data_IF_517548947865
#
_entry.id   IF_517548947865
#
_cell.length_a   1.000
_cell.length_b   1.000
_cell.length_c   1.000
_cell.angle_alpha   90.00
_cell.angle_beta   90.00
_cell.angle_gamma   90.00
#
_symmetry.space_group_name_H-M   'P 1'
#
loop_
_entity.id
_entity.type
_entity.pdbx_description
1 polymer ?
#
# COMPACT_ATOMS: atom_id res chain seq x y z
N UNK A 1 13.33 14.36 24.85
CA UNK A 1 11.79 14.20 24.26
C UNK A 1 11.33 13.20 23.19
N UNK A 2 10.53 12.62 23.82
CA UNK A 2 10.28 11.14 23.10
C UNK A 2 10.74 9.75 22.63
N UNK A 3 10.14 8.77 23.22
CA UNK A 3 10.07 7.47 23.69
C UNK A 3 10.42 6.94 22.13
N UNK A 4 11.45 6.82 21.57
CA UNK A 4 12.16 5.66 21.19
C UNK A 4 11.43 3.93 21.24
N UNK A 5 10.61 3.50 20.70
CA UNK A 5 10.59 1.90 20.74
C UNK A 5 11.72 1.55 20.64
N UNK A 6 12.46 1.21 21.22
CA UNK A 6 13.48 0.04 21.16
C UNK A 6 12.86 -1.68 21.56
N UNK A 7 12.11 -1.51 20.24
CA UNK A 7 12.27 -3.09 20.16
C UNK A 7 13.12 -3.77 19.95
N UNK A 8 13.35 -4.35 20.90
CA UNK A 8 14.30 -5.35 21.25
C UNK A 8 13.74 -6.32 20.12
N UNK A 9 15.10 -6.79 19.19
CA UNK A 9 14.88 -7.85 18.37
C UNK A 9 14.77 -9.04 18.94
N UNK A 10 13.77 -9.78 19.64
CA UNK A 10 13.86 -11.09 19.91
C UNK A 10 13.51 -12.36 18.85
N UNK A 11 14.84 -11.78 17.85
CA UNK A 11 15.16 -12.82 17.27
C UNK A 11 16.81 -13.88 17.63
N UNK A 12 16.33 -15.09 17.23
CA UNK A 12 17.20 -15.85 18.09
C UNK A 12 18.52 -15.55 18.47
N UNK A 13 18.82 -14.80 19.31
CA UNK A 13 20.42 -14.63 19.85
C UNK A 13 21.06 -15.01 18.99
N UNK A 14 22.36 -14.68 18.50
CA UNK A 14 22.88 -15.10 17.27
C UNK A 14 24.22 -16.42 18.26
N UNK A 15 23.38 -17.37 17.65
CA UNK A 15 24.83 -18.38 17.92
C UNK A 15 26.20 -18.09 17.82
N UNK A 16 27.18 -17.58 18.73
CA UNK A 16 28.21 -17.95 18.40
C UNK A 16 28.70 -19.16 18.00
N UNK A 17 28.56 -18.69 16.82
CA UNK A 17 29.32 -20.26 16.21
C UNK A 17 30.76 -20.40 15.46
N UNK A 18 31.03 -20.94 16.29
CA UNK A 18 32.99 -21.68 16.06
C UNK A 18 33.82 -20.21 16.51
N UNK A 19 34.63 -20.72 17.09
CA UNK A 19 35.75 -20.03 17.80
C UNK A 19 36.96 -20.22 16.23
N UNK A 20 37.01 -19.09 15.74
CA UNK A 20 38.06 -19.32 14.53
C UNK A 20 39.50 -18.41 14.88
N UNK A 21 40.47 -19.09 14.55
CA UNK A 21 41.40 -18.23 15.31
C UNK A 21 42.14 -17.81 13.70
N UNK A 22 41.50 -16.26 13.91
CA UNK A 22 42.52 -15.60 12.69
C UNK A 22 44.12 -14.91 13.25
N UNK A 23 44.86 -15.16 12.49
CA UNK A 23 46.23 -14.74 12.96
C UNK A 23 46.77 -15.46 14.72
N UNK A 24 46.14 -16.55 15.10
CA UNK A 24 46.18 -17.08 16.37
C UNK A 24 45.66 -16.28 17.59
N UNK A 25 45.28 -15.28 17.30
CA UNK A 25 43.91 -14.65 18.33
C UNK A 25 42.30 -15.31 17.86
N UNK A 26 41.63 -15.64 19.02
CA UNK A 26 40.15 -16.14 18.90
C UNK A 26 38.94 -15.00 18.46
N UNK A 27 38.82 -15.30 17.35
CA UNK A 27 37.84 -14.41 16.58
C UNK A 27 36.55 -14.84 16.60
N UNK A 28 35.08 -14.21 16.66
CA UNK A 28 33.78 -15.28 17.07
C UNK A 28 33.24 -14.51 15.74
N UNK A 29 32.02 -15.24 15.48
CA UNK A 29 31.18 -14.73 14.16
C UNK A 29 30.20 -15.21 14.76
N UNK A 30 29.59 -14.42 14.21
CA UNK A 30 27.74 -14.34 14.95
C UNK A 30 27.03 -13.91 13.33
N UNK A 31 25.59 -14.72 13.02
CA UNK A 31 25.01 -14.17 12.19
C UNK A 31 23.82 -13.65 12.53
N UNK A 32 22.72 -12.85 11.97
CA UNK A 32 21.60 -12.57 12.50
C UNK A 32 20.90 -11.89 11.24
N UNK A 33 19.04 -12.39 11.15
CA UNK A 33 18.68 -12.13 10.11
C UNK A 33 17.68 -11.17 10.35
N UNK A 34 17.89 -9.71 9.73
CA UNK A 34 16.45 -8.51 10.43
C UNK A 34 15.39 -8.88 9.14
N UNK A 35 14.79 -8.35 10.44
CA UNK A 35 12.81 -8.67 9.56
C UNK A 35 12.41 -7.54 8.61
N UNK A 36 13.29 -6.38 9.41
CA UNK A 36 12.68 -5.05 8.92
C UNK A 36 13.68 -4.30 8.34
N UNK A 37 13.40 -3.35 7.37
CA UNK A 37 14.99 -1.98 7.12
C UNK A 37 14.58 -1.25 7.82
N UNK A 38 15.78 -1.12 8.40
CA UNK A 38 15.56 0.07 9.30
C UNK A 38 17.29 0.31 9.44
N UNK A 39 18.04 1.36 9.99
CA UNK A 39 19.09 1.70 10.72
C UNK A 39 19.17 1.41 11.95
N UNK A 40 19.95 0.23 12.81
CA UNK A 40 20.06 -0.41 13.28
C UNK A 40 21.13 -0.04 13.94
N UNK A 41 21.19 -0.20 15.68
CA UNK A 41 22.27 -0.38 16.84
C UNK A 41 22.40 -1.58 17.31
N UNK A 42 23.38 -2.28 16.52
CA UNK A 42 24.34 -3.16 17.33
C UNK A 42 25.02 -2.71 18.02
N UNK A 43 24.31 -3.75 19.83
CA UNK A 43 25.54 -4.06 20.64
C UNK A 43 26.14 -5.34 20.87
N UNK A 44 27.55 -5.44 20.89
CA UNK A 44 28.00 -5.95 20.96
C UNK A 44 28.54 -5.89 22.81
N UNK A 45 28.55 -7.23 23.12
CA UNK A 45 28.83 -7.13 24.58
C UNK A 45 29.43 -8.17 24.93
N UNK A 46 31.08 -8.07 26.01
CA UNK A 46 31.81 -9.14 26.53
C UNK A 46 31.38 -9.33 27.50
N UNK A 47 30.66 -10.29 28.43
CA UNK A 47 30.47 -10.62 29.62
C UNK A 47 31.28 -11.25 30.55
N UNK A 48 32.02 -10.73 31.62
CA UNK A 48 32.83 -11.11 32.53
C UNK A 48 32.52 -11.31 33.63
N UNK A 49 32.31 -12.95 34.16
CA UNK A 49 31.98 -13.27 35.27
C UNK A 49 32.15 -12.29 36.67
N UNK A 50 31.35 -12.16 37.54
CA UNK A 50 32.54 -11.81 38.65
C UNK A 50 31.73 -10.83 39.68
N UNK A 51 30.47 -10.58 39.20
CA UNK A 51 29.57 -9.61 40.07
C UNK A 51 28.41 -9.27 39.12
N UNK A 52 28.02 -7.82 39.30
CA UNK A 52 27.16 -6.83 38.42
C UNK A 52 27.79 -5.35 38.69
N UNK A 53 27.89 -5.02 37.31
CA UNK A 53 27.92 -3.36 37.62
C UNK A 53 27.50 -2.53 38.53
N UNK A 54 27.41 -1.96 39.25
CA UNK A 54 27.18 -0.70 40.19
C UNK A 54 27.17 0.29 40.00
N UNK A 55 26.16 1.28 40.24
CA UNK A 55 25.90 3.10 39.95
C UNK A 55 25.33 3.21 41.13
N UNK A 56 26.30 4.19 41.77
CA UNK A 56 25.83 5.05 42.77
C UNK A 56 25.57 6.24 42.42
N UNK A 57 24.77 6.86 43.56
CA UNK A 57 24.13 8.03 42.81
C UNK A 57 23.96 8.92 44.04
N UNK A 58 24.34 10.26 44.74
CA UNK A 58 24.04 11.25 45.82
C UNK A 58 22.65 12.04 45.29
N UNK A 59 21.98 10.72 44.95
CA UNK A 59 20.21 11.43 44.85
C UNK A 59 19.31 10.31 44.80
N UNK A 60 18.01 10.59 45.42
CA UNK A 60 17.37 9.20 45.19
C UNK A 60 16.58 8.78 44.00
N UNK A 61 17.01 9.65 42.83
CA UNK A 61 16.08 9.26 41.54
C UNK A 61 17.32 9.15 40.35
N UNK A 62 18.60 8.40 40.45
CA UNK A 62 19.44 8.26 39.87
C UNK A 62 20.18 8.86 38.51
N UNK A 63 19.86 10.81 38.94
CA UNK A 63 19.90 11.56 38.33
C UNK A 63 21.50 11.88 38.00
N UNK A 64 21.97 12.22 36.52
CA UNK A 64 23.41 12.81 36.27
C UNK A 64 24.58 11.59 36.24
N UNK A 65 25.44 11.62 36.20
CA UNK A 65 26.72 10.62 36.51
C UNK A 65 26.60 10.05 37.99
N UNK A 66 26.93 9.24 37.98
CA UNK A 66 26.87 8.05 39.24
C UNK A 66 28.21 8.16 39.68
N UNK A 67 28.43 8.37 41.22
CA UNK A 67 29.19 9.26 41.90
C UNK A 67 30.45 7.85 42.25
N UNK A 68 29.84 6.76 42.24
CA UNK A 68 30.89 5.59 42.18
C UNK A 68 29.98 4.80 40.91
N UNK A 69 31.35 4.44 40.37
CA UNK A 69 31.22 2.90 39.54
C UNK A 69 32.01 1.99 39.48
N UNK A 70 31.26 0.89 40.14
CA UNK A 70 32.52 -0.28 40.39
C UNK A 70 31.70 -2.01 40.08
N UNK A 71 32.15 -2.68 39.92
CA UNK A 71 31.70 -4.33 40.35
C UNK A 71 31.50 -4.70 41.78
N UNK A 72 30.15 -4.90 41.95
CA UNK A 72 29.79 -5.69 42.83
C UNK A 72 29.71 -7.20 42.85
N UNK A 73 30.02 -7.75 43.53
CA UNK A 73 30.15 -8.79 43.74
C UNK A 73 29.06 -10.08 43.92
N UNK A 74 28.24 -9.25 44.28
CA UNK A 74 26.71 -9.88 44.75
C UNK A 74 25.97 -8.50 45.18
N UNK A 75 25.11 -8.55 45.33
CA UNK A 75 23.70 -7.16 46.14
C UNK A 75 23.53 -8.10 47.96
N UNK A 76 24.52 -7.79 48.95
CA UNK A 76 24.09 -7.89 50.32
C UNK A 76 25.12 -6.94 51.18
N UNK A 77 24.40 -5.85 51.06
CA UNK A 77 25.02 -4.72 51.92
C UNK A 77 24.20 -4.10 52.98
N UNK A 78 24.66 -3.88 53.98
CA UNK A 78 24.09 -3.38 55.17
C UNK A 78 25.26 -2.38 55.76
N UNK A 79 24.62 -0.72 55.53
CA UNK A 79 25.44 -0.02 55.68
C UNK A 79 24.66 0.73 57.13
N UNK A 80 23.58 0.13 57.67
CA UNK A 80 23.24 0.91 58.82
C UNK A 80 23.13 2.32 58.37
N UNK A 81 23.68 3.07 59.71
CA UNK A 81 23.74 4.29 59.57
C UNK A 81 24.72 5.15 58.63
N UNK A 82 26.12 3.89 58.67
CA UNK A 82 27.63 4.24 57.87
C UNK A 82 26.60 5.06 56.34
N UNK A 83 27.94 5.64 55.75
CA UNK A 83 28.31 6.29 54.46
C UNK A 83 28.01 5.43 53.33
N UNK A 84 27.00 5.54 52.42
CA UNK A 84 26.86 4.36 51.10
C UNK A 84 27.54 5.64 49.98
N UNK A 85 27.84 6.31 50.18
CA UNK A 85 28.94 6.98 49.22
C UNK A 85 29.94 7.56 50.34
N UNK A 86 30.97 8.29 49.48
CA UNK A 86 32.01 9.77 50.34
C UNK A 86 31.31 10.49 50.44
N UNK A 87 30.43 10.95 49.61
CA UNK A 87 29.32 12.55 50.13
C UNK A 87 28.22 11.97 50.78
N UNK A 88 27.53 11.04 50.76
CA UNK A 88 26.18 10.93 51.09
C UNK A 88 25.58 8.89 51.88
N UNK A 89 24.66 9.35 53.18
CA UNK A 89 24.61 8.57 53.72
C UNK A 89 22.89 8.36 53.31
N UNK A 90 22.19 9.41 52.98
CA UNK A 90 20.75 9.54 53.30
C UNK A 90 20.46 10.47 51.98
N UNK A 91 19.62 9.86 50.84
CA UNK A 91 18.79 10.43 49.50
C UNK A 91 19.75 9.62 48.90
N UNK A 92 20.00 8.44 48.49
CA UNK A 92 21.09 8.19 47.74
C UNK A 92 20.29 6.64 46.88
N UNK A 93 20.89 6.82 45.71
CA UNK A 93 20.38 5.18 45.16
C UNK A 93 21.01 5.03 44.28
N UNK A 94 21.17 3.11 43.98
CA UNK A 94 22.23 2.40 43.79
C UNK A 94 21.51 1.61 42.42
N UNK A 95 21.97 1.61 41.44
CA UNK A 95 21.54 0.73 40.61
C UNK A 95 22.37 -0.15 40.17
N UNK A 96 21.82 -1.61 40.16
CA UNK A 96 23.04 -2.49 39.82
C UNK A 96 22.38 -3.40 38.55
N UNK A 97 23.22 -3.24 37.53
CA UNK A 97 23.29 -3.76 36.12
C UNK A 97 24.06 -4.90 35.62
N UNK A 98 23.47 -6.29 35.12
CA UNK A 98 24.22 -6.93 34.62
C UNK A 98 23.87 -8.20 34.36
N UNK A 99 23.79 -9.60 34.49
CA UNK A 99 23.15 -11.28 33.87
C UNK A 99 23.46 -12.11 35.15
N UNK A 100 22.42 -12.82 35.01
CA UNK A 100 22.26 -13.98 35.91
C UNK A 100 22.48 -15.33 35.00
N UNK A 101 23.37 -16.16 35.69
CA UNK A 101 23.56 -17.65 34.54
C UNK A 101 23.17 -18.40 35.38
N UNK A 102 22.32 -19.39 35.26
CA UNK A 102 21.56 -20.23 36.54
C UNK A 102 22.32 -21.77 36.15
N UNK A 103 22.55 -22.45 36.91
CA UNK A 103 23.42 -23.54 36.84
C UNK A 103 22.42 -25.01 36.43
N UNK A 104 20.83 -24.61 36.45
CA UNK A 104 20.04 -25.72 36.52
C UNK A 104 18.79 -25.06 36.06
N UNK A 105 17.80 -25.62 35.10
CA UNK A 105 16.91 -25.29 34.65
C UNK A 105 15.47 -25.39 35.79
N UNK A 106 15.02 -24.87 36.48
CA UNK A 106 14.13 -24.92 38.02
C UNK A 106 13.11 -23.38 37.75
N UNK A 107 12.15 -23.95 38.63
CA UNK A 107 11.58 -22.58 39.11
C UNK A 107 12.90 -21.89 40.00
N UNK A 108 12.89 -20.84 39.81
CA UNK A 108 14.15 -19.71 41.60
C UNK A 108 13.12 -18.91 41.69
N UNK A 109 12.59 -19.14 43.31
CA UNK A 109 12.33 -18.11 43.96
C UNK A 109 13.37 -17.05 44.32
N UNK A 110 13.39 -16.02 43.60
CA UNK A 110 13.96 -15.11 44.17
C UNK A 110 13.01 -13.26 45.53
N UNK A 111 14.44 -13.33 46.23
CA UNK A 111 13.69 -12.72 47.79
C UNK A 111 14.59 -11.52 47.76
N UNK A 112 13.79 -10.30 47.83
CA UNK A 112 14.22 -9.01 47.43
C UNK A 112 13.73 -8.29 48.85
N UNK A 113 15.08 -7.94 50.31
CA UNK A 113 15.02 -7.29 51.04
C UNK A 113 15.95 -6.02 51.27
N UNK A 114 14.94 -4.83 51.58
CA UNK A 114 15.80 -3.44 51.54
C UNK A 114 15.34 -2.77 52.62
N UNK A 115 15.82 -1.41 52.98
CA UNK A 115 15.58 -0.40 53.50
C UNK A 115 16.24 0.93 52.92
N UNK A 116 15.78 1.83 52.27
CA UNK A 116 13.49 2.00 51.88
C UNK A 116 13.22 1.15 50.65
N UNK A 117 13.67 1.26 49.39
CA UNK A 117 13.20 1.43 48.79
C UNK A 117 14.18 0.24 47.75
N UNK A 118 12.93 -1.02 46.89
CA UNK A 118 13.69 -1.34 45.82
C UNK A 118 12.98 -2.02 44.94
N UNK A 119 13.55 -1.97 43.65
CA UNK A 119 12.85 -2.75 42.36
C UNK A 119 13.53 -3.70 41.65
N UNK A 120 13.66 -5.06 41.47
CA UNK A 120 13.70 -5.66 40.21
C UNK A 120 13.29 -5.97 39.18
N UNK A 121 14.05 -5.94 38.43
CA UNK A 121 13.47 -6.82 36.90
C UNK A 121 14.68 -7.83 36.91
N UNK A 122 13.85 -8.41 35.60
CA UNK A 122 14.38 -9.78 35.38
C UNK A 122 13.56 -9.79 33.78
N UNK A 123 14.92 -9.80 32.73
CA UNK A 123 14.64 -9.93 31.30
C UNK A 123 14.08 -8.55 30.69
N UNK A 124 13.93 -7.19 31.09
CA UNK A 124 13.60 -6.06 31.17
C UNK A 124 12.30 -6.01 31.97
N UNK A 125 11.72 -6.92 32.80
CA UNK A 125 10.15 -7.24 33.37
C UNK A 125 10.48 -6.48 34.48
N UNK A 126 9.80 -5.87 35.26
CA UNK A 126 9.40 -5.41 36.85
C UNK A 126 8.89 -6.65 37.53
N UNK A 127 9.48 -7.84 38.19
CA UNK A 127 9.27 -8.75 38.86
C UNK A 127 8.96 -8.72 39.99
N UNK A 128 9.44 -7.61 41.17
CA UNK A 128 9.13 -6.83 42.31
C UNK A 128 9.42 -5.83 42.85
N UNK A 129 8.27 -4.74 43.04
CA UNK A 129 8.07 -3.57 43.37
C UNK A 129 7.83 -3.67 45.06
N UNK A 130 9.29 -2.81 45.75
CA UNK A 130 8.81 -2.27 47.19
C UNK A 130 9.38 -1.51 47.38
N UNK A 131 9.38 0.18 46.08
CA UNK A 131 9.77 1.18 46.06
C UNK A 131 9.10 1.87 47.14
N UNK A 132 8.02 1.41 47.60
CA UNK A 132 6.91 1.74 48.68
C UNK A 132 7.03 1.18 50.25
N UNK A 133 7.15 1.38 51.00
CA UNK A 133 7.67 0.10 52.50
C UNK A 133 6.28 1.19 53.12
N UNK A 134 5.25 1.17 53.07
CA UNK A 134 4.81 2.33 54.47
C UNK A 134 4.50 1.33 55.90
N UNK A 135 5.10 0.08 56.09
CA UNK A 135 4.94 -0.76 57.07
C UNK A 135 6.12 -0.96 57.37
N UNK A 136 7.17 -0.39 56.78
CA UNK A 136 8.71 -0.94 56.76
C UNK A 136 9.39 -1.90 55.92
N UNK A 137 10.30 -2.16 56.22
CA UNK A 137 11.37 -2.82 55.58
C UNK A 137 10.35 -4.18 55.28
N UNK A 138 10.53 -5.00 54.48
CA UNK A 138 9.29 -6.34 54.27
C UNK A 138 10.44 -7.00 53.19
N UNK A 139 10.25 -8.36 53.06
CA UNK A 139 11.38 -8.77 52.34
C UNK A 139 10.33 -9.25 50.99
N UNK A 140 10.50 -9.28 50.18
CA UNK A 140 9.42 -9.69 49.27
C UNK A 140 9.75 -10.91 48.48
N UNK A 141 8.97 -11.57 47.56
CA UNK A 141 9.60 -12.69 46.84
C UNK A 141 8.40 -12.74 45.50
N UNK A 142 9.41 -13.53 44.29
CA UNK A 142 8.49 -13.56 43.42
C UNK A 142 9.10 -15.27 43.30
N UNK A 143 8.44 -16.12 42.32
CA UNK A 143 9.02 -17.02 41.56
C UNK A 143 9.05 -17.11 40.26
N UNK A 144 10.12 -17.54 39.55
CA UNK A 144 10.02 -17.58 37.71
C UNK A 144 11.06 -18.51 37.51
N UNK A 145 10.79 -19.40 36.22
CA UNK A 145 11.84 -20.13 35.50
C UNK A 145 13.15 -19.47 34.90
N UNK A 146 13.90 -19.59 35.70
CA UNK A 146 15.37 -19.32 35.13
C UNK A 146 15.64 -20.64 34.23
N UNK A 147 16.06 -20.69 33.21
CA UNK A 147 16.96 -21.58 32.00
C UNK A 147 18.41 -21.84 32.25
N UNK A 148 18.79 -22.98 32.67
CA UNK A 148 20.59 -23.25 32.56
C UNK A 148 21.24 -22.58 31.64
N UNK A 149 22.29 -22.24 31.58
CA UNK A 149 23.36 -21.36 30.96
C UNK A 149 23.03 -20.44 30.14
N UNK A 150 21.10 -20.04 30.43
CA UNK A 150 20.89 -18.83 29.69
C UNK A 150 21.35 -17.39 30.76
N UNK A 151 21.87 -16.61 29.75
CA UNK A 151 21.80 -15.08 30.32
C UNK A 151 20.96 -14.51 30.98
N UNK A 152 20.31 -14.23 31.77
CA UNK A 152 18.90 -13.48 31.80
C UNK A 152 19.11 -12.30 32.54
N UNK A 153 18.69 -10.89 32.52
CA UNK A 153 19.63 -9.39 32.29
C UNK A 153 18.48 -9.46 33.93
N UNK A 154 19.10 -8.94 34.33
CA UNK A 154 18.76 -8.34 36.13
C UNK A 154 19.38 -7.11 36.06
N UNK A 155 18.62 -6.22 36.56
CA UNK A 155 18.89 -4.43 37.43
C UNK A 155 17.63 -4.59 38.47
N UNK A 156 18.21 -4.40 39.64
CA UNK A 156 18.27 -4.17 40.73
C UNK A 156 18.23 -2.34 40.62
N UNK A 157 17.09 -1.86 41.56
CA UNK A 157 17.26 0.01 42.04
C UNK A 157 16.92 -0.25 42.95
N UNK A 158 17.61 0.33 43.53
CA UNK A 158 17.69 0.97 45.12
C UNK A 158 17.52 2.16 45.44
N UNK A 159 16.78 2.92 46.39
CA UNK A 159 16.80 3.96 46.89
C UNK A 159 17.27 3.83 48.67
N UNK A 160 18.05 4.91 49.15
CA UNK A 160 17.65 5.49 50.38
C UNK A 160 17.51 6.66 50.77
N UNK A 161 16.25 6.71 51.69
CA UNK A 161 16.17 8.23 52.43
C UNK A 161 16.29 8.67 53.13
N UNK A 162 16.30 7.86 54.88
CA UNK A 162 16.78 8.19 55.71
C UNK A 162 17.06 7.09 56.38
N UNK A 163 18.31 6.59 57.58
CA UNK A 163 17.92 6.08 58.32
C UNK A 163 18.85 4.44 58.53
N UNK A 164 18.53 4.04 58.70
CA UNK A 164 19.13 2.97 58.32
C UNK A 164 18.93 1.86 56.64
N UNK A 165 20.09 1.75 56.48
CA UNK A 165 20.40 1.59 54.71
C UNK A 165 20.88 -0.51 55.01
N UNK A 166 19.65 -0.85 54.15
CA UNK A 166 20.14 -2.18 53.86
C UNK A 166 19.82 -3.12 52.15
N UNK A 167 19.97 -3.82 51.57
CA UNK A 167 19.76 -4.24 50.89
C UNK A 167 20.36 -5.54 50.79
N UNK A 168 19.24 -6.73 49.97
CA UNK A 168 19.73 -8.54 49.91
C UNK A 168 18.89 -8.62 49.05
N UNK A 169 19.81 -9.28 47.67
CA UNK A 169 19.01 -10.42 46.81
C UNK A 169 19.35 -11.88 47.08
N UNK A 170 18.28 -12.53 47.28
CA UNK A 170 18.64 -13.87 47.56
C UNK A 170 17.78 -15.05 46.45
N UNK A 171 18.36 -15.79 46.39
CA UNK A 171 17.37 -17.24 45.70
C UNK A 171 17.36 -18.24 45.85
N UNK A 172 16.44 -19.16 46.07
CA UNK A 172 16.28 -20.44 46.19
C UNK A 172 15.38 -21.10 44.93
N UNK A 173 15.89 -22.43 44.74
CA UNK A 173 15.12 -23.35 44.15
C UNK A 173 14.87 -24.88 44.93
N UNK A 174 14.70 -25.51 44.13
CA UNK A 174 14.46 -26.66 44.65
C UNK A 174 15.82 -27.97 44.86
N UNK A 175 17.23 -27.67 43.56
CA UNK A 175 18.39 -27.75 44.10
C UNK A 175 19.08 -26.66 45.13
N UNK A 176 18.60 -25.73 45.46
CA UNK A 176 19.57 -24.19 45.43
C UNK A 176 19.05 -23.80 47.16
N UNK A 177 19.65 -24.08 48.12
CA UNK A 177 19.46 -23.43 49.15
C UNK A 177 19.08 -21.81 49.68
N UNK A 178 17.92 -21.48 50.30
CA UNK A 178 18.07 -20.14 50.12
C UNK A 178 19.42 -19.47 50.11
N UNK A 179 20.16 -18.36 49.54
CA UNK A 179 21.11 -18.06 50.09
C UNK A 179 21.61 -16.64 48.92
N UNK A 180 22.12 -15.83 49.09
CA UNK A 180 22.88 -14.76 47.99
C UNK A 180 23.41 -15.35 46.79
N UNK A 181 22.92 -14.40 45.96
CA UNK A 181 23.57 -15.20 44.13
C UNK A 181 25.02 -14.79 44.37
N UNK A 182 25.42 -16.06 44.02
CA UNK A 182 26.51 -16.68 44.06
C UNK A 182 27.49 -15.63 42.91
N UNK A 183 28.71 -14.86 43.13
CA UNK A 183 29.36 -14.23 42.09
C UNK A 183 29.84 -15.08 40.81
N UNK A 184 29.84 -16.12 41.42
CA UNK A 184 30.18 -16.94 39.56
C UNK A 184 29.20 -17.50 39.10
N UNK A 185 27.84 -16.80 39.18
CA UNK A 185 26.40 -17.02 38.44
C UNK A 185 26.01 -15.44 38.22
N UNK A 186 26.56 -14.17 38.48
CA UNK A 186 26.74 -13.00 37.89
C UNK A 186 27.68 -12.23 37.25
N UNK A 187 26.82 -11.71 35.81
CA UNK A 187 28.48 -11.41 35.07
C UNK A 187 27.71 -9.97 34.83
N UNK A 188 29.30 -8.85 34.51
CA UNK A 188 28.74 -7.55 34.15
C UNK A 188 28.47 -7.92 32.41
N UNK A 189 28.12 -6.73 31.83
CA UNK A 189 28.16 -7.13 30.48
C UNK A 189 29.01 -5.36 30.23
N UNK A 190 29.93 -5.22 29.53
CA UNK A 190 30.31 -4.28 29.24
C UNK A 190 30.57 -4.15 27.35
N UNK A 191 30.56 -3.03 26.77
CA UNK A 191 30.27 -2.91 25.35
C UNK A 191 32.05 -3.13 25.09
N UNK A 192 32.30 -3.86 23.81
CA UNK A 192 33.47 -4.42 22.53
C UNK A 192 33.61 -3.03 22.48
N UNK A 193 35.09 -2.50 22.52
CA UNK A 193 35.77 -1.02 21.46
C UNK A 193 34.52 -1.46 20.22
N UNK A 194 34.28 0.03 20.34
CA UNK A 194 33.47 0.57 18.91
C UNK A 194 32.07 0.66 19.16
N UNK A 195 31.41 -0.82 20.24
CA UNK A 195 29.94 -0.78 20.42
C UNK A 195 29.61 0.22 20.63
N UNK A 196 28.01 0.53 20.64
CA UNK A 196 27.33 -0.62 19.05
C UNK A 196 27.64 0.38 18.01
N UNK A 197 27.71 -0.36 17.15
CA UNK A 197 27.91 -0.23 15.77
C UNK A 197 26.33 0.20 14.92
N UNK A 198 26.87 0.85 14.15
CA UNK A 198 25.29 1.64 13.34
C UNK A 198 25.55 0.40 12.22
N UNK A 199 24.42 -0.14 11.83
CA UNK A 199 23.89 -0.82 10.52
C UNK A 199 22.84 -0.30 9.78
N UNK A 200 22.93 0.06 8.54
CA UNK A 200 21.59 0.23 7.87
C UNK A 200 21.38 -1.54 6.89
N UNK A 201 19.98 -1.83 7.41
CA UNK A 201 19.39 -2.87 6.66
C UNK A 201 18.42 -2.04 5.52
N UNK A 202 19.18 -3.43 4.19
CA UNK A 202 18.16 -2.62 3.29
C UNK A 202 17.04 -3.80 2.73
N UNK A 203 16.26 -3.22 1.77
CA UNK A 203 15.58 -4.06 1.34
C UNK A 203 15.93 -4.88 -0.02
N UNK A 204 15.78 -6.25 0.06
CA UNK A 204 16.42 -7.29 -0.97
C UNK A 204 16.01 -6.92 -2.28
N UNK A 205 16.02 -7.77 -3.07
CA UNK A 205 15.48 -7.80 -4.84
C UNK A 205 13.71 -8.02 -4.25
N UNK A 206 13.15 -7.07 -5.60
CA UNK A 206 11.58 -7.25 -5.21
C UNK A 206 11.26 -8.79 -5.72
N UNK A 207 10.54 -9.06 -5.31
CA UNK A 207 9.50 -10.34 -5.10
C UNK A 207 8.18 -10.40 -6.11
N UNK A 208 8.05 -11.63 -6.65
CA UNK A 208 6.73 -11.02 -7.27
C UNK A 208 5.48 -11.90 -6.39
N UNK A 209 5.77 -12.61 -5.39
CA UNK A 209 4.58 -12.75 -5.02
C UNK A 209 4.29 -11.63 -3.32
N UNK A 210 5.24 -10.63 -2.77
CA UNK A 210 4.85 -9.98 -2.39
C UNK A 210 4.30 -8.39 -2.79
N UNK A 211 5.04 -8.64 -3.71
CA UNK A 211 5.28 -7.04 -4.88
C UNK A 211 3.52 -6.78 -5.38
N UNK A 212 3.14 -5.42 -4.97
CA UNK A 212 1.76 -5.19 -5.28
C UNK A 212 1.46 -4.27 -6.11
N UNK A 213 0.35 -3.70 -7.11
CA UNK A 213 0.08 -2.65 -7.70
C UNK A 213 -1.57 -2.66 -7.75
N UNK A 214 -2.12 -0.97 -7.30
CA UNK A 214 -2.50 -0.15 -6.87
C UNK A 214 -3.24 0.78 -7.51
N UNK A 215 -4.12 1.22 -7.75
CA UNK A 215 -4.65 2.53 -8.61
C UNK A 215 -6.04 2.73 -9.41
N UNK A 216 -6.62 3.82 -9.84
CA UNK A 216 -7.75 3.87 -10.73
C UNK A 216 -7.60 3.01 -12.01
N UNK A 217 -6.58 3.05 -12.88
CA UNK A 217 -5.99 2.24 -13.86
C UNK A 217 -6.54 0.99 -14.03
N UNK A 218 -6.28 0.44 -12.81
CA UNK A 218 -6.65 -1.31 -12.21
C UNK A 218 -8.47 -1.41 -12.05
N UNK A 219 -9.09 -0.41 -12.19
CA UNK A 219 -10.49 -0.42 -11.82
C UNK A 219 -11.19 -0.40 -12.50
N UNK A 220 -11.15 0.91 -13.05
CA UNK A 220 -12.23 1.72 -13.78
C UNK A 220 -11.30 2.60 -15.09
N UNK A 221 -11.22 1.85 -16.16
CA UNK A 221 -10.26 2.79 -17.05
C UNK A 221 -11.45 2.45 -18.33
N UNK A 222 -11.56 3.83 -19.41
CA UNK A 222 -12.25 4.61 -20.11
C UNK A 222 -11.20 4.70 -21.26
N UNK A 223 -12.14 4.71 -22.53
CA UNK A 223 -11.16 4.16 -23.31
C UNK A 223 -10.95 5.75 -23.80
N UNK A 224 -9.70 6.51 -24.53
CA UNK A 224 -9.10 8.12 -24.73
C UNK A 224 -8.72 8.38 -23.59
N UNK A 225 -8.70 8.17 -22.22
CA UNK A 225 -8.65 8.26 -20.90
C UNK A 225 -7.38 7.55 -20.08
N UNK A 226 -6.12 8.71 -20.47
CA UNK A 226 -5.04 8.42 -19.12
C UNK A 226 -5.21 7.51 -18.37
N UNK A 227 -4.91 6.29 -17.73
CA UNK A 227 -5.01 5.08 -17.25
C UNK A 227 -3.99 4.78 -16.44
N UNK A 228 -3.77 5.11 -14.42
CA UNK A 228 -2.49 5.48 -14.04
C UNK A 228 -2.74 4.41 -12.95
N UNK A 229 -1.83 3.35 -12.42
CA UNK A 229 -1.52 2.82 -11.50
C UNK A 229 -0.27 3.08 -11.25
N UNK A 230 -0.12 2.34 -9.45
CA UNK A 230 1.69 2.38 -9.25
C UNK A 230 1.61 1.32 -8.69
N UNK A 231 3.03 0.31 -8.75
CA UNK A 231 3.46 -0.45 -8.47
C UNK A 231 3.95 -0.28 -7.22
N UNK A 232 4.30 -1.24 -6.18
CA UNK A 232 4.63 -1.26 -4.87
C UNK A 232 5.73 -2.81 -5.10
N UNK A 233 6.54 -2.32 -5.09
CA UNK A 233 7.54 -3.41 -5.24
C UNK A 233 8.09 -3.76 -3.68
N UNK A 234 8.02 -5.23 -3.15
CA UNK A 234 8.67 -5.83 -2.32
C UNK A 234 9.43 -6.79 -2.05
N UNK A 235 10.37 -6.61 -1.10
CA UNK A 235 11.61 -8.38 -0.98
C UNK A 235 10.80 -9.39 -0.61
N UNK A 236 11.41 -9.87 -0.59
CA UNK A 236 10.77 -11.58 -0.48
C UNK A 236 10.28 -12.34 1.39
N UNK A 237 10.66 -11.21 1.63
CA UNK A 237 9.88 -11.32 3.20
C UNK A 237 8.40 -10.20 3.48
N UNK A 238 8.15 -9.31 2.18
CA UNK A 238 7.21 -8.80 2.40
C UNK A 238 7.74 -7.15 2.39
N UNK A 239 8.63 -6.50 2.42
CA UNK A 239 8.87 -5.48 3.09
C UNK A 239 8.81 -4.56 1.85
N UNK A 240 8.40 -3.16 2.03
CA UNK A 240 8.67 -2.26 1.07
C UNK A 240 10.36 -2.27 0.48
N UNK A 241 10.02 -2.39 -0.71
CA UNK A 241 11.83 -1.18 -1.18
C UNK A 241 11.66 0.08 -0.90
N UNK A 242 12.50 0.45 -0.72
CA UNK A 242 13.47 2.04 -0.15
C UNK A 242 13.70 2.52 -1.49
N UNK A 243 14.79 1.54 -2.81
CA UNK A 243 14.99 2.03 -3.11
C UNK A 243 14.92 1.48 -4.76
N UNK A 244 15.21 1.41 -5.90
CA UNK A 244 15.50 1.30 -6.93
C UNK A 244 16.32 0.02 -7.19
N UNK A 245 16.22 -1.56 -7.99
CA UNK A 245 17.23 -2.71 -7.57
C UNK A 245 18.36 -1.88 -7.73
N UNK A 246 19.25 -2.81 -6.88
CA UNK A 246 20.49 -2.83 -6.61
C UNK A 246 21.11 -4.35 -7.14
N UNK A 247 22.55 -4.24 -8.36
CA UNK A 247 23.20 -4.98 -8.50
C UNK A 247 24.09 -5.61 -7.53
N UNK A 248 25.14 -6.94 -8.07
CA UNK A 248 25.24 -7.58 -7.44
C UNK A 248 26.57 -7.30 -6.67
N UNK A 249 27.18 -6.13 -6.90
CA UNK A 249 27.92 -4.56 -6.04
C UNK A 249 27.57 -3.56 -5.44
N UNK A 250 26.10 -3.87 -5.02
CA UNK A 250 25.58 -3.35 -4.02
C UNK A 250 25.25 -1.41 -4.60
N UNK A 251 25.40 -1.46 -6.25
CA UNK A 251 24.83 -0.06 -6.83
C UNK A 251 23.59 -0.05 -6.82
N UNK A 252 23.14 1.02 -6.74
CA UNK A 252 21.79 1.39 -6.97
C UNK A 252 21.72 1.58 -8.61
N UNK A 253 20.92 0.33 -8.84
CA UNK A 253 20.40 0.10 -11.13
C UNK A 253 19.82 1.82 -11.51
N UNK A 254 20.45 2.30 -12.36
CA UNK A 254 19.53 3.00 -13.19
C UNK A 254 18.45 2.47 -13.61
N UNK A 255 17.16 2.71 -13.31
CA UNK A 255 15.93 2.54 -13.85
C UNK A 255 15.30 1.14 -12.79
N UNK A 256 15.82 0.08 -11.89
CA UNK A 256 15.27 -0.05 -10.84
C UNK A 256 15.02 -1.71 -11.16
N UNK A 257 13.94 -2.07 -10.32
CA UNK A 257 13.73 -3.59 -10.88
C UNK A 257 12.71 -3.75 -12.32
N UNK A 258 13.25 -4.39 -12.91
CA UNK A 258 12.91 -5.12 -14.00
C UNK A 258 11.18 -5.32 -14.08
N UNK A 259 10.21 -4.40 -14.09
CA UNK A 259 8.88 -4.75 -14.67
C UNK A 259 8.70 -4.53 -15.54
N UNK A 260 7.75 -5.50 -16.25
CA UNK A 260 7.10 -5.94 -17.65
C UNK A 260 5.95 -5.22 -17.28
N UNK A 261 4.61 -4.37 -17.69
CA UNK A 261 3.42 -4.02 -17.95
C UNK A 261 2.80 -4.62 -19.46
N UNK A 262 2.12 -5.27 -19.69
CA UNK A 262 1.51 -5.80 -20.95
C UNK A 262 -0.10 -5.55 -20.78
N UNK A 263 -1.03 -4.71 -21.56
CA UNK A 263 -2.25 -4.27 -21.42
C UNK A 263 -2.92 -5.14 -22.96
N UNK A 264 -3.73 -5.98 -22.75
CA UNK A 264 -3.93 -6.86 -24.09
C UNK A 264 -5.66 -6.81 -24.06
N UNK A 265 -5.80 -5.91 -25.45
CA UNK A 265 -7.42 -5.88 -25.35
C UNK A 265 -7.89 -7.65 -25.74
N UNK A 266 -9.55 -7.53 -25.36
CA UNK A 266 -10.10 -8.99 -26.32
C UNK A 266 -10.19 -8.73 -27.45
N UNK A 267 -10.02 -7.53 -28.33
CA UNK A 267 -9.64 -7.38 -29.85
C UNK A 267 -8.28 -7.88 -30.34
N UNK A 268 -7.15 -8.16 -28.97
CA UNK A 268 -5.84 -8.55 -29.59
C UNK A 268 -4.60 -7.14 -29.88
N UNK A 269 -5.60 -5.84 -29.68
CA UNK A 269 -4.30 -4.56 -29.29
C UNK A 269 -3.70 -4.75 -27.88
N UNK A 270 -2.64 -5.11 -27.96
CA UNK A 270 -1.39 -4.96 -27.34
C UNK A 270 -0.65 -3.80 -26.96
N UNK A 271 -0.50 -3.28 -25.60
CA UNK A 271 0.49 -2.21 -25.54
C UNK A 271 1.19 -2.64 -24.14
N UNK A 272 2.76 -2.93 -24.80
CA UNK A 272 3.16 -2.58 -23.45
C UNK A 272 3.43 -1.07 -23.30
N UNK A 273 3.89 -1.40 -21.72
CA UNK A 273 4.08 -0.40 -20.95
C UNK A 273 5.17 -0.02 -20.07
N UNK A 274 6.65 0.65 -20.07
CA UNK A 274 7.56 0.59 -19.08
C UNK A 274 6.77 1.80 -18.24
N UNK A 275 7.10 0.89 -16.90
CA UNK A 275 7.19 1.39 -15.21
C UNK A 275 8.22 2.88 -15.04
N UNK A 276 7.51 4.07 -14.68
CA UNK A 276 8.74 4.59 -14.16
C UNK A 276 8.69 4.71 -12.67
N UNK A 277 10.37 4.29 -12.09
CA UNK A 277 10.57 4.86 -10.72
C UNK A 277 10.30 6.54 -10.53
N UNK A 278 9.41 6.46 -9.22
CA UNK A 278 8.87 7.41 -8.71
C UNK A 278 9.46 7.44 -6.82
N UNK A 279 10.72 6.42 -6.58
CA UNK A 279 11.45 6.91 -5.36
C UNK A 279 10.65 5.44 -4.25
N UNK A 280 11.24 5.19 -3.58
CA UNK A 280 10.65 4.36 -2.49
C UNK A 280 9.92 2.91 -2.93
N UNK A 281 11.07 2.43 -3.84
CA UNK A 281 10.27 1.39 -4.47
C UNK A 281 9.36 1.12 -5.65
N UNK A 282 8.31 2.74 -5.64
CA UNK A 282 7.29 2.42 -6.49
C UNK A 282 7.40 3.11 -7.80
N UNK A 283 7.03 2.39 -8.99
CA UNK A 283 6.84 2.61 -10.29
C UNK A 283 5.25 3.36 -10.81
N UNK A 284 5.42 4.25 -11.49
CA UNK A 284 4.31 4.67 -11.72
C UNK A 284 3.82 4.18 -13.28
N UNK A 285 2.84 3.73 -13.68
CA UNK A 285 2.56 3.13 -14.52
C UNK A 285 1.38 4.31 -15.13
N UNK A 286 1.30 4.28 -16.56
CA UNK A 286 0.36 5.06 -17.09
C UNK A 286 0.00 4.43 -18.62
N UNK A 287 -1.16 4.34 -19.38
CA UNK A 287 -1.24 3.86 -20.34
C UNK A 287 -2.93 4.54 -21.05
N UNK A 288 -3.02 4.32 -22.04
CA UNK A 288 -3.95 4.90 -22.87
C UNK A 288 -4.60 3.98 -23.68
N UNK A 289 -6.64 3.41 -23.40
CA UNK A 289 -6.35 2.57 -23.69
C UNK A 289 -7.51 3.17 -24.94
N UNK A 290 -7.52 1.98 -26.29
CA UNK A 290 -8.22 3.00 -27.56
C UNK A 290 -9.25 2.31 -27.55
N UNK A 291 -9.24 0.89 -27.41
CA UNK A 291 -10.60 0.22 -27.47
C UNK A 291 -11.73 -0.39 -25.93
N UNK A 292 -12.71 -0.32 -26.08
CA UNK A 292 -13.87 -0.87 -25.11
C UNK A 292 -14.06 -2.34 -25.05
N UNK A 293 -14.24 -2.74 -23.75
CA UNK A 293 -14.45 -4.11 -23.83
C UNK A 293 -13.18 -4.80 -22.96
N UNK A 294 -12.99 -5.91 -22.44
CA UNK A 294 -12.30 -6.45 -21.70
C UNK A 294 -10.87 -6.15 -21.87
N UNK A 295 -10.16 -6.11 -20.93
CA UNK A 295 -8.53 -5.95 -21.11
C UNK A 295 -7.89 -6.67 -19.92
N UNK A 296 -6.74 -7.29 -20.63
CA UNK A 296 -6.21 -8.56 -19.60
C UNK A 296 -4.86 -7.10 -19.05
N UNK A 297 -4.59 -6.34 -18.00
CA UNK A 297 -3.61 -5.61 -17.60
C UNK A 297 -2.75 -6.41 -16.60
N UNK A 298 -1.66 -7.19 -17.54
CA UNK A 298 -0.30 -8.39 -16.58
C UNK A 298 0.76 -7.51 -16.64
N UNK A 299 1.33 -7.45 -15.11
CA UNK A 299 2.30 -6.94 -14.50
C UNK A 299 3.14 -7.95 -13.76
N UNK A 300 4.92 -8.22 -14.58
CA UNK A 300 5.35 -9.19 -14.91
C UNK A 300 6.62 -8.38 -14.33
N UNK A 301 7.64 -9.57 -12.96
CA UNK A 301 8.46 -9.24 -12.68
C UNK A 301 9.65 -10.95 -13.14
N UNK A 302 10.90 -10.81 -13.60
CA UNK A 302 11.54 -12.18 -14.16
C UNK A 302 10.32 -12.86 -14.84
N UNK A 303 9.55 -12.54 -15.66
CA UNK A 303 8.64 -13.41 -16.18
C UNK A 303 7.18 -13.53 -15.62
N UNK A 304 7.18 -13.95 -14.49
CA UNK A 304 6.06 -13.98 -13.36
C UNK A 304 5.42 -13.24 -13.58
N UNK A 305 4.45 -13.26 -13.14
CA UNK A 305 2.84 -12.35 -12.65
C UNK A 305 2.81 -11.86 -11.22
N UNK A 306 2.97 -10.67 -10.99
CA UNK A 306 2.95 -10.21 -9.18
C UNK A 306 1.43 -10.87 -8.85
N UNK A 307 1.25 -11.18 -7.21
CA UNK A 307 0.10 -11.28 -6.59
C UNK A 307 -0.40 -9.83 -6.40
N UNK A 308 -2.04 -10.36 -5.52
CA UNK A 308 -2.20 -9.28 -5.05
C UNK A 308 -2.09 -9.47 -3.84
N UNK A 309 -1.39 -8.65 -2.92
CA UNK A 309 -1.36 -8.29 -1.47
C UNK A 309 -1.78 -9.46 -0.52
N UNK A 310 -1.01 -9.73 0.13
CA UNK A 310 -0.64 -10.74 1.57
C UNK A 310 -0.58 -11.96 1.40
N UNK A 311 0.17 -12.42 0.67
CA UNK A 311 0.67 -13.65 0.57
C UNK A 311 -0.44 -15.29 0.67
N UNK A 312 -1.64 -14.46 0.03
CA UNK A 312 -2.50 -15.62 -0.01
C UNK A 312 -3.20 -16.08 -1.38
N UNK A 313 -3.00 -17.23 -1.88
CA UNK A 313 -3.53 -17.58 -2.99
C UNK A 313 -4.08 -16.64 -4.59
N UNK A 314 -4.06 -15.75 -4.48
CA UNK A 314 -4.91 -14.77 -5.26
C UNK A 314 -3.86 -14.13 -6.25
N UNK A 315 -3.47 -14.82 -7.35
CA UNK A 315 -3.01 -14.25 -8.41
C UNK A 315 -3.81 -12.89 -8.37
N UNK A 316 -3.19 -11.71 -8.86
CA UNK A 316 -4.51 -10.66 -9.27
C UNK A 316 -3.82 -10.15 -10.66
N UNK A 317 -2.58 -9.80 -11.24
CA UNK A 317 -2.37 -10.09 -12.56
C UNK A 317 -2.01 -11.22 -13.07
N UNK A 318 -2.88 -11.29 -14.47
CA UNK A 318 -3.25 -10.50 -15.33
C UNK A 318 -4.85 -10.08 -14.41
N UNK A 319 -5.08 -8.37 -14.76
CA UNK A 319 -6.14 -8.02 -14.12
C UNK A 319 -7.22 -7.73 -15.21
N UNK A 320 -8.09 -8.29 -15.03
CA UNK A 320 -9.29 -8.64 -16.42
C UNK A 320 -9.93 -7.61 -16.41
N UNK A 321 -10.30 -6.33 -16.60
CA UNK A 321 -11.19 -5.04 -16.42
C UNK A 321 -11.97 -4.54 -18.09
N UNK A 322 -13.10 -3.90 -17.29
CA UNK A 322 -13.67 -3.58 -18.54
C UNK A 322 -13.58 -2.28 -18.52
N UNK A 323 -13.14 -2.13 -20.15
CA UNK A 323 -12.60 -0.74 -20.68
C UNK A 323 -14.13 -0.08 -21.32
N UNK A 324 -15.00 1.00 -20.41
CA UNK A 324 -15.84 1.85 -20.74
C UNK A 324 -15.35 2.27 -22.16
N UNK A 325 -16.23 3.17 -22.93
CA UNK A 325 -16.46 4.09 -24.44
C UNK A 325 -16.17 5.24 -23.75
N UNK A 326 -15.44 5.90 -24.31
CA UNK A 326 -15.20 7.61 -23.80
C UNK A 326 -16.65 8.32 -24.41
N UNK A 327 -16.00 10.04 -24.08
CA UNK A 327 -17.16 10.77 -24.37
C UNK A 327 -17.84 10.45 -26.04
N UNK A 328 -19.21 10.49 -26.12
CA UNK A 328 -19.66 10.53 -27.50
C UNK A 328 -18.74 11.96 -28.68
N UNK A 329 -18.90 11.58 -29.46
CA UNK A 329 -18.73 12.38 -30.51
C UNK A 329 -19.19 12.37 -31.69
N UNK A 330 -19.17 13.56 -32.56
CA UNK A 330 -20.43 13.70 -33.51
C UNK A 330 -19.37 13.33 -34.73
N UNK A 331 -18.10 13.32 -34.67
CA UNK A 331 -17.03 12.46 -35.77
C UNK A 331 -17.19 11.15 -36.20
N UNK A 332 -17.62 10.42 -34.96
CA UNK A 332 -17.48 9.10 -34.97
C UNK A 332 -18.82 7.81 -35.02
N UNK A 333 -19.94 8.66 -34.31
CA UNK A 333 -21.03 8.79 -34.19
C UNK A 333 -21.95 8.59 -35.59
N UNK A 334 -22.88 7.56 -35.82
CA UNK A 334 -23.13 7.14 -37.06
C UNK A 334 -24.84 6.73 -37.05
N UNK A 335 -25.47 7.07 -38.32
CA UNK A 335 -26.31 7.09 -38.35
C UNK A 335 -27.39 5.84 -39.26
N UNK A 336 -28.07 5.43 -39.58
CA UNK A 336 -28.84 3.82 -40.27
C UNK A 336 -29.90 3.94 -40.28
N UNK A 337 -30.62 3.73 -41.33
CA UNK A 337 -31.63 3.29 -41.50
C UNK A 337 -32.46 3.66 -42.55
N UNK A 338 -33.90 3.21 -43.65
CA UNK A 338 -34.87 3.63 -44.26
C UNK A 338 -35.02 5.17 -44.20
N UNK A 339 -35.58 5.55 -42.91
CA UNK A 339 -35.64 6.43 -43.08
C UNK A 339 -34.68 8.03 -43.18
N UNK A 340 -33.22 7.48 -43.76
CA UNK A 340 -32.38 8.26 -44.19
C UNK A 340 -32.09 8.47 -45.28
N UNK A 341 -33.04 7.56 -46.15
CA UNK A 341 -33.41 7.96 -47.47
C UNK A 341 -34.53 7.96 -48.18
N UNK A 342 -35.45 7.32 -47.68
CA UNK A 342 -36.89 7.50 -48.22
C UNK A 342 -37.96 7.49 -46.94
N UNK A 343 -39.02 7.86 -47.55
CA UNK A 343 -40.18 8.03 -46.36
C UNK A 343 -41.73 8.97 -47.41
N UNK A 344 -42.56 8.78 -46.74
CA UNK A 344 -43.88 8.92 -47.69
C UNK A 344 -44.20 9.76 -46.76
N UNK A 345 -45.06 11.15 -47.68
CA UNK A 345 -45.43 12.42 -47.12
C UNK A 345 -46.81 12.00 -46.34
N UNK A 346 -46.34 12.30 -45.09
CA UNK A 346 -47.74 12.35 -44.02
C UNK A 346 -47.59 10.74 -42.91
N UNK A 347 -46.66 10.40 -43.20
CA UNK A 347 -46.28 9.03 -42.71
C UNK A 347 -44.92 9.12 -41.96
N UNK A 348 -44.96 8.27 -40.61
CA UNK A 348 -43.71 8.49 -39.86
C UNK A 348 -42.55 7.38 -40.93
N UNK A 349 -41.92 8.19 -40.77
CA UNK A 349 -39.88 7.79 -40.99
C UNK A 349 -39.22 7.66 -39.87
N UNK A 350 -38.59 6.51 -40.04
CA UNK A 350 -37.50 5.95 -38.58
C UNK A 350 -36.26 5.64 -39.42
N UNK A 351 -35.72 5.66 -38.01
CA UNK A 351 -34.18 5.71 -38.81
C UNK A 351 -33.21 5.49 -36.86
N UNK A 352 -31.84 4.80 -37.03
CA UNK A 352 -30.99 5.16 -35.79
C UNK A 352 -30.28 5.81 -35.76
N UNK A 353 -29.42 6.22 -34.40
CA UNK A 353 -28.26 6.63 -34.17
C UNK A 353 -27.88 5.82 -32.83
N UNK A 354 -26.07 5.37 -33.46
CA UNK A 354 -25.20 4.94 -33.02
C UNK A 354 -24.63 5.63 -32.22
N UNK A 355 -24.39 6.00 -31.32
CA UNK A 355 -23.52 7.02 -30.34
C UNK A 355 -22.23 6.12 -30.57
N UNK A 356 -20.54 7.03 -30.56
CA UNK A 356 -19.94 6.32 -30.50
C UNK A 356 -18.73 7.40 -29.90
N UNK A 357 -18.07 7.08 -29.05
CA UNK A 357 -16.32 8.08 -28.89
C UNK A 357 -15.26 8.19 -30.18
N UNK A 358 -14.33 8.60 -29.06
CA UNK A 358 -13.54 9.60 -30.88
C UNK A 358 -12.79 8.30 -31.32
N UNK A 359 -12.77 7.10 -30.39
CA UNK A 359 -11.76 5.98 -30.95
C UNK A 359 -12.92 5.11 -31.65
N UNK A 360 -13.83 5.25 -32.37
CA UNK A 360 -15.00 4.50 -33.05
C UNK A 360 -16.02 3.35 -32.11
N UNK A 361 -15.72 3.62 -31.13
CA UNK A 361 -16.03 2.67 -29.55
C UNK A 361 -17.88 2.78 -29.55
N UNK A 362 -18.90 1.73 -29.84
CA UNK A 362 -19.82 1.85 -29.67
C UNK A 362 -19.96 2.58 -28.03
N UNK A 363 -21.10 3.23 -27.92
CA UNK A 363 -21.44 3.64 -26.68
C UNK A 363 -22.34 2.22 -25.83
N UNK A 364 -21.67 1.97 -24.46
CA UNK A 364 -22.73 1.00 -24.19
C UNK A 364 -23.34 1.74 -22.79
N UNK A 365 -23.55 3.10 -23.17
CA UNK A 365 -25.27 3.46 -22.38
C UNK A 365 -25.35 4.43 -22.89
N UNK A 366 -26.95 4.22 -22.72
CA UNK A 366 -27.69 5.36 -22.69
C UNK A 366 -27.75 7.36 -21.83
N UNK A 367 -28.98 7.96 -22.43
CA UNK A 367 -28.99 9.30 -21.57
C UNK A 367 -28.63 10.62 -21.82
N UNK A 368 -28.12 10.59 -23.53
CA UNK A 368 -27.10 11.77 -24.26
C UNK A 368 -28.67 11.99 -25.55
N UNK A 369 -30.13 11.59 -25.13
CA UNK A 369 -31.12 11.66 -26.78
C UNK A 369 -31.35 13.23 -26.32
N UNK A 370 -31.16 14.34 -25.59
CA UNK A 370 -31.65 15.36 -25.67
C UNK A 370 -30.31 16.33 -26.21
N UNK A 371 -29.03 15.74 -26.31
CA UNK A 371 -27.93 16.70 -27.03
C UNK A 371 -27.77 16.03 -28.48
N UNK A 372 -28.58 15.41 -29.10
CA UNK A 372 -29.17 14.52 -30.64
C UNK A 372 -30.42 15.41 -31.01
N UNK A 373 -30.37 16.07 -32.04
CA UNK A 373 -31.24 17.06 -32.80
C UNK A 373 -31.39 16.78 -34.14
N UNK A 374 -32.17 16.65 -34.60
CA UNK A 374 -32.76 16.18 -35.96
C UNK A 374 -33.51 17.10 -36.61
N UNK A 375 -33.37 17.20 -37.78
CA UNK A 375 -34.19 18.21 -39.11
C UNK A 375 -34.04 17.82 -40.12
N UNK A 376 -34.79 18.19 -41.13
CA UNK A 376 -35.20 17.97 -42.68
C UNK A 376 -34.91 19.59 -42.94
N UNK A 377 -34.54 20.07 -43.76
CA UNK A 377 -34.89 20.94 -44.74
C UNK A 377 -35.04 21.03 -46.11
N UNK A 378 -36.09 21.11 -46.62
CA UNK A 378 -37.41 21.57 -47.41
C UNK A 378 -35.98 22.21 -48.84
N UNK A 379 -35.58 21.56 -49.64
CA UNK A 379 -34.10 21.55 -51.43
C UNK A 379 -34.86 22.70 -52.06
N UNK A 380 -35.92 22.89 -52.15
CA UNK A 380 -36.86 24.01 -52.83
C UNK A 380 -37.86 24.56 -52.27
N UNK A 381 -38.15 25.84 -51.94
CA UNK A 381 -39.11 26.48 -51.08
C UNK A 381 -39.81 27.53 -51.43
N UNK A 382 -40.32 27.57 -53.25
CA UNK A 382 -40.93 28.39 -54.26
C UNK A 382 -42.07 27.94 -53.94
N UNK A 383 -43.30 28.38 -53.39
CA UNK A 383 -44.50 27.98 -53.16
C UNK A 383 -45.24 29.16 -53.83
N UNK A 384 -45.89 29.04 -54.78
CA UNK A 384 -46.78 30.33 -55.73
C UNK A 384 -48.06 30.53 -54.28
N UNK A 385 -47.55 31.61 -53.58
CA UNK A 385 -48.82 32.67 -52.64
C UNK A 385 -49.16 33.38 -53.55
N UNK A 386 -49.45 33.38 -54.85
CA UNK A 386 -50.69 34.19 -55.85
C UNK A 386 -49.90 34.34 -57.32
N UNK A 387 -50.58 35.06 -58.42
CA UNK A 387 -50.75 34.55 -59.91
C UNK A 387 -48.91 35.63 -60.00
N UNK A 388 -47.96 36.09 -59.02
CA UNK A 388 -46.54 36.71 -59.28
C UNK A 388 -45.94 37.09 -57.99
N UNK A 389 -46.28 36.24 -57.28
CA UNK A 389 -45.26 36.19 -55.74
C UNK A 389 -45.44 34.88 -55.16
N UNK A 390 -44.04 34.46 -55.55
CA UNK A 390 -43.16 33.41 -55.38
C UNK A 390 -42.27 34.01 -53.67
N UNK A 391 -43.29 33.50 -52.59
CA UNK A 391 -42.24 33.18 -51.15
C UNK A 391 -41.64 32.21 -50.80
N UNK A 392 -40.61 32.63 -50.50
CA UNK A 392 -39.23 31.90 -49.90
C UNK A 392 -39.33 30.93 -48.50
N UNK A 393 -39.84 30.70 -48.21
CA UNK A 393 -39.97 29.76 -46.67
C UNK A 393 -39.00 28.82 -46.42
N UNK A 394 -38.34 29.04 -45.36
CA UNK A 394 -37.69 27.52 -45.44
C UNK A 394 -38.71 26.67 -44.54
N UNK A 395 -38.90 25.47 -44.78
CA UNK A 395 -39.47 24.61 -44.25
C UNK A 395 -38.60 23.26 -43.83
N UNK A 396 -38.53 23.23 -42.04
CA UNK A 396 -38.02 22.58 -41.36
C UNK A 396 -38.94 21.82 -41.02
N UNK A 397 -38.80 20.27 -40.79
CA UNK A 397 -39.50 19.07 -40.15
C UNK A 397 -38.33 19.10 -38.72
N UNK A 398 -38.92 18.86 -37.31
CA UNK A 398 -38.23 18.78 -36.65
C UNK A 398 -38.33 16.68 -36.09
N UNK A 399 -37.25 15.87 -36.14
CA UNK A 399 -37.27 14.79 -35.90
C UNK A 399 -37.16 14.41 -34.04
N UNK A 400 -37.73 13.40 -33.92
CA UNK A 400 -37.89 12.87 -32.10
C UNK A 400 -36.66 11.98 -31.55
N UNK A 401 -36.05 12.50 -31.01
CA UNK A 401 -35.09 11.05 -30.62
C UNK A 401 -35.58 11.07 -29.58
N UNK A 402 -35.25 9.22 -29.43
CA UNK A 402 -35.77 8.42 -28.22
C UNK A 402 -34.56 7.70 -28.02
N UNK A 403 -34.02 8.04 -26.60
CA UNK A 403 -33.25 6.60 -26.08
C UNK A 403 -33.47 5.26 -25.93
N UNK A 404 -32.96 4.43 -26.31
CA UNK A 404 -33.86 3.09 -25.77
C UNK A 404 -33.40 2.48 -24.27
N UNK A 405 -32.35 2.67 -24.13
CA UNK A 405 -32.26 2.66 -22.46
C UNK A 405 -32.38 0.92 -22.30
N UNK A 406 -31.13 0.18 -23.28
CA UNK A 406 -30.69 -1.29 -23.49
C UNK A 406 -29.77 -1.11 -23.30
N UNK A 407 -28.64 -0.28 -22.70
CA UNK A 407 -27.28 -0.49 -22.64
C UNK A 407 -26.49 -0.51 -23.50
N UNK A 408 -27.16 -0.28 -25.33
CA UNK A 408 -26.24 -0.34 -26.73
C UNK A 408 -25.95 1.29 -27.10
N UNK A 409 -26.09 2.40 -26.54
CA UNK A 409 -25.73 3.60 -26.49
C UNK A 409 -26.62 3.54 -28.08
N UNK A 410 -27.71 3.17 -28.74
CA UNK A 410 -28.35 3.62 -29.67
C UNK A 410 -29.68 4.51 -29.19
N UNK A 411 -29.96 5.15 -30.25
CA UNK A 411 -31.48 6.53 -30.52
C UNK A 411 -31.86 5.94 -31.27
N UNK A 412 -33.42 5.76 -31.14
CA UNK A 412 -34.07 5.56 -32.07
C UNK A 412 -34.56 7.27 -32.70
N UNK A 413 -34.87 7.50 -33.50
CA UNK A 413 -35.43 8.89 -34.22
C UNK A 413 -36.88 8.61 -35.15
N UNK A 414 -37.78 9.49 -35.06
CA UNK A 414 -38.91 9.13 -35.28
C UNK A 414 -39.58 11.02 -36.51
N UNK A 415 -39.66 10.84 -37.70
CA UNK A 415 -40.08 12.03 -38.07
C UNK A 415 -41.11 11.34 -39.41
N UNK A 416 -41.73 12.94 -39.34
CA UNK A 416 -43.04 12.90 -40.37
C UNK A 416 -42.81 14.13 -41.10
N UNK A 417 -42.62 14.32 -42.31
CA UNK A 417 -42.43 14.93 -43.17
C UNK A 417 -43.85 14.54 -43.87
N UNK A 418 -44.66 16.26 -44.45
CA UNK A 418 -45.99 16.15 -44.47
C UNK A 418 -45.88 16.82 -46.31
N UNK A 419 -44.97 17.36 -46.63
CA UNK A 419 -44.88 17.63 -47.83
C UNK A 419 -44.00 17.10 -48.63
N UNK A 420 -44.12 16.45 -49.77
CA UNK A 420 -43.45 15.71 -51.07
C UNK A 420 -41.84 16.71 -51.40
N UNK A 421 -41.28 15.95 -51.56
CA UNK A 421 -40.11 16.91 -52.06
C UNK A 421 -38.83 15.99 -51.60
N UNK A 422 -37.76 17.12 -51.83
CA UNK A 422 -36.45 16.79 -51.55
C UNK A 422 -35.38 17.30 -50.64
N UNK A 423 -35.22 16.71 -49.24
CA UNK A 423 -35.03 17.07 -48.23
C UNK A 423 -33.29 16.91 -47.92
N UNK A 424 -32.71 17.92 -47.27
CA UNK A 424 -31.07 18.09 -46.37
C UNK A 424 -32.01 17.61 -44.77
N UNK A 425 -31.07 16.15 -44.55
CA UNK A 425 -31.54 15.92 -43.56
C UNK A 425 -29.84 16.31 -42.74
N UNK A 426 -30.33 16.68 -41.48
CA UNK A 426 -29.09 17.40 -40.50
C UNK A 426 -29.43 16.23 -39.37
N UNK A 427 -28.69 16.15 -38.86
CA UNK A 427 -28.26 14.55 -37.68
C UNK A 427 -26.90 15.89 -36.93
N UNK A 428 -27.79 16.30 -35.86
CA UNK A 428 -26.66 16.79 -35.06
C UNK A 428 -26.24 16.81 -33.62
N UNK A 429 -25.31 16.70 -33.30
CA UNK A 429 -24.62 16.41 -31.47
C UNK A 429 -24.19 17.36 -31.01
N UNK A 430 -24.51 18.05 -29.81
CA UNK A 430 -23.81 19.46 -29.88
C UNK A 430 -23.99 20.33 -30.71
N UNK A 431 -25.24 20.29 -31.49
CA UNK A 431 -25.45 21.18 -32.70
C UNK A 431 -24.41 21.36 -33.30
N UNK A 432 -23.00 20.05 -33.57
CA UNK A 432 -22.21 19.81 -34.60
C UNK A 432 -22.42 18.92 -35.21
N UNK A 433 -22.68 18.88 -36.84
CA UNK A 433 -23.18 18.07 -37.77
C UNK A 433 -22.59 16.28 -37.35
N UNK A 434 -23.04 14.94 -37.33
CA UNK A 434 -22.39 13.65 -37.77
C UNK A 434 -21.83 13.30 -39.12
N UNK A 435 -20.69 13.00 -39.02
CA UNK A 435 -20.05 13.18 -40.03
C UNK A 435 -20.83 11.59 -41.00
N UNK A 436 -20.72 10.48 -40.42
CA UNK A 436 -21.40 9.24 -40.86
C UNK A 436 -22.87 8.95 -41.40
N UNK A 437 -23.07 8.15 -42.21
CA UNK A 437 -24.52 7.60 -42.38
C UNK A 437 -24.31 6.45 -43.33
N UNK A 438 -24.16 4.84 -42.65
CA UNK A 438 -24.56 3.58 -43.27
C UNK A 438 -25.94 4.07 -44.31
N UNK A 439 -26.07 3.94 -45.50
CA UNK A 439 -26.94 3.59 -46.50
C UNK A 439 -27.21 2.45 -46.80
N UNK A 440 -28.22 2.09 -46.99
CA UNK A 440 -28.80 0.48 -46.56
C UNK A 440 -29.28 -0.42 -45.78
N UNK A 441 -30.30 -1.11 -46.34
CA UNK A 441 -31.25 -2.31 -45.48
C UNK A 441 -30.20 -3.46 -44.78
N UNK A 442 -28.89 -3.73 -44.68
CA UNK A 442 -28.06 -4.67 -44.43
C UNK A 442 -26.93 -3.93 -43.24
N UNK A 443 -27.82 -4.87 -41.90
CA UNK A 443 -27.25 -3.95 -40.66
C UNK A 443 -25.90 -4.72 -40.55
N UNK A 444 -25.16 -5.08 -41.54
CA UNK A 444 -23.94 -5.96 -41.12
C UNK A 444 -22.83 -5.12 -41.45
N UNK A 445 -23.02 -4.28 -43.11
CA UNK A 445 -22.08 -3.95 -44.15
C UNK A 445 -21.61 -2.11 -43.56
N UNK A 446 -20.71 -1.93 -42.51
CA UNK A 446 -20.68 -0.36 -42.05
C UNK A 446 -19.64 -0.34 -42.90
N UNK A 447 -20.72 0.82 -44.48
CA UNK A 447 -19.91 1.78 -45.51
C UNK A 447 -19.33 2.90 -44.93
N UNK A 448 -18.37 3.14 -44.12
CA UNK A 448 -17.30 4.71 -44.13
C UNK A 448 -17.63 5.83 -45.29
N UNK A 449 -19.41 5.53 -45.89
CA UNK A 449 -18.82 6.85 -46.81
C UNK A 449 -19.43 8.37 -45.94
N UNK A 450 -18.97 9.28 -46.08
CA UNK A 450 -19.05 10.66 -45.30
C UNK A 450 -20.90 11.04 -45.66
N UNK A 451 -21.70 11.09 -44.65
CA UNK A 451 -22.86 11.50 -45.05
C UNK A 451 -23.22 12.97 -45.53
N UNK A 452 -23.69 13.05 -46.89
CA UNK A 452 -24.04 14.22 -47.71
C UNK A 452 -25.43 14.63 -47.64
N UNK A 453 -25.59 14.33 -46.65
CA UNK A 453 -27.40 14.92 -46.14
C UNK A 453 -28.32 14.44 -46.72
N UNK A 454 -28.14 14.20 -48.01
CA UNK A 454 -29.49 13.84 -49.40
C UNK A 454 -30.11 12.66 -48.63
N UNK A 455 -31.62 13.20 -48.47
CA UNK A 455 -32.82 12.17 -48.43
C UNK A 455 -32.89 12.22 -49.93
N UNK A 456 -33.23 11.20 -50.33
CA UNK A 456 -33.18 11.13 -52.17
C UNK A 456 -34.46 11.55 -52.37
N UNK A 457 -35.66 11.22 -52.14
CA UNK A 457 -36.99 11.36 -52.37
C UNK A 457 -38.14 11.20 -51.26
N UNK A 458 -38.99 12.15 -50.66
CA UNK A 458 -39.74 11.82 -49.67
C UNK A 458 -41.22 11.74 -50.90
N UNK A 459 -41.74 10.67 -51.42
CA UNK A 459 -42.95 10.81 -51.82
C UNK A 459 -44.43 11.11 -51.64
N UNK A 460 -45.13 11.45 -52.06
CA UNK A 460 -46.74 11.61 -51.74
C UNK A 460 -46.98 10.10 -51.52
N UNK A 461 -48.25 10.51 -50.56
CA UNK A 461 -49.03 9.43 -49.98
C UNK A 461 -50.11 8.93 -51.83
N UNK A 462 -49.88 7.68 -52.56
CA UNK A 462 -51.32 7.41 -53.33
C UNK A 462 -52.58 7.46 -52.89
N UNK A 463 -52.96 8.25 -53.85
CA UNK A 463 -54.65 8.88 -52.79
C UNK A 463 -55.34 7.13 -52.98
N UNK A 464 -55.45 7.05 -51.85
CA UNK A 464 -56.54 5.65 -51.60
C UNK A 464 -57.95 6.08 -52.66
N UNK A 465 -57.51 5.23 -53.85
CA UNK A 465 -59.38 4.88 -54.38
C UNK A 465 -60.35 4.18 -54.03
N UNK A 466 -61.55 5.34 -53.79
CA UNK A 466 -62.46 4.67 -52.72
C UNK A 466 -62.81 3.33 -53.61
N UNK A 467 -63.57 1.88 -53.36
CA UNK A 467 -63.90 1.42 -53.78
C UNK A 467 -65.49 1.25 -53.49
#
# INVERSE_FOLDING_TARGET
TQDGNSQSLTGAMPTLANEEKVAGLPSYTGSYYPEKTDSYQMAVRQLNQGGLTAMYYDNQWFMGQPTILRVDPGIHFNWGSDMLTQYARDYVSVRWVGKIKPKTTEEYTLYLHADDGARLYIDHVLVLDLWEQPNGPEEGRVTLTLTKGVYHDVRLDYREERGNAFVSLKWKSFTVTKQIIPMNQLYTASHVVGSPFSTNVLSGAADYPHTTAYGPGLINPVAGIPAKFTIQARDAVGMNKTSAGRDSDSNELDGGDSFVVLVTSSHGTEHSVTPQYIGGGQYAVEYIPSDSGFHDISVTIGGTDIYCSNGRDSKCSPWRRLVVPGLTTHETSVAYGLGLTDAVAGDVADFWIQARDAYNNNKTSGGEASRFEVYLDLRTTSIPVGPNTTTIYPITFKGVVKDMDDGSGRYFVTYTATIQGSYNLRILYDGLQILSAAVGADKTAWSTKPFDGRVSTIVGASPSVPI
#
